data_IF_054306100586
#
_entry.id   IF_054306100586
#
_cell.length_a   1.000
_cell.length_b   1.000
_cell.length_c   1.000
_cell.angle_alpha   90.00
_cell.angle_beta   90.00
_cell.angle_gamma   90.00
#
_symmetry.space_group_name_H-M   'P 1'
#
loop_
_entity.id
_entity.type
_entity.pdbx_description
1 polymer ?
#
# COMPACT_ATOMS: atom_id res chain seq x y z
N UNK A 1 18.69 -0.22 -6.44
CA UNK A 1 17.27 -1.53 -5.77
C UNK A 1 16.49 -2.36 -6.86
N UNK A 2 16.58 -3.65 -6.54
CA UNK A 2 16.66 -4.95 -7.39
C UNK A 2 15.68 -4.33 -8.37
N UNK A 3 14.17 -4.22 -8.22
CA UNK A 3 13.59 -3.93 -8.82
C UNK A 3 13.12 -2.73 -9.64
N UNK A 4 13.55 -1.53 -9.41
CA UNK A 4 14.11 -0.18 -10.06
C UNK A 4 15.35 -0.65 -10.88
N UNK A 5 16.15 -1.35 -10.80
CA UNK A 5 17.09 -1.77 -11.30
C UNK A 5 16.80 -2.38 -12.33
N UNK A 6 15.69 -3.21 -12.12
CA UNK A 6 14.88 -4.45 -13.44
C UNK A 6 13.75 -3.67 -14.33
N UNK A 7 13.36 -2.50 -14.12
CA UNK A 7 11.83 -1.90 -14.39
C UNK A 7 12.40 -0.38 -14.64
N UNK A 8 13.92 -0.16 -14.98
CA UNK A 8 14.09 1.56 -15.10
C UNK A 8 13.78 1.93 -16.53
N UNK A 9 13.12 2.52 -16.74
CA UNK A 9 13.43 3.35 -18.07
C UNK A 9 14.15 5.08 -18.13
N UNK A 10 14.63 5.33 -16.65
CA UNK A 10 15.42 6.44 -16.87
C UNK A 10 15.96 6.47 -15.35
N UNK A 11 17.76 6.56 -15.33
CA UNK A 11 18.18 7.07 -14.05
C UNK A 11 19.09 7.80 -14.21
N UNK A 12 19.23 8.87 -13.20
CA UNK A 12 19.79 9.73 -12.90
C UNK A 12 20.24 9.87 -11.50
N UNK A 13 21.40 10.46 -10.98
CA UNK A 13 22.26 11.30 -9.86
C UNK A 13 22.21 13.03 -9.59
N UNK A 14 20.60 12.90 -8.25
CA UNK A 14 20.72 14.31 -8.02
C UNK A 14 21.54 14.50 -7.26
N UNK A 15 21.82 16.16 -7.21
CA UNK A 15 22.87 16.66 -6.06
C UNK A 15 24.56 16.49 -7.03
N UNK A 16 24.89 15.77 -8.29
CA UNK A 16 26.03 15.14 -8.80
C UNK A 16 27.07 16.40 -9.28
N UNK A 17 26.60 17.74 -9.06
CA UNK A 17 27.47 19.07 -9.23
C UNK A 17 27.99 19.14 -7.42
N UNK A 18 27.50 18.56 -6.53
CA UNK A 18 28.09 18.90 -5.22
C UNK A 18 29.01 17.62 -4.85
N UNK A 19 29.35 17.72 -3.42
CA UNK A 19 30.15 16.27 -3.10
C UNK A 19 29.55 15.16 -2.94
N UNK A 20 30.35 14.15 -3.29
CA UNK A 20 29.73 12.82 -3.08
C UNK A 20 29.03 12.40 -2.29
N UNK A 21 29.03 12.68 -1.17
CA UNK A 21 28.00 12.49 0.50
C UNK A 21 26.68 12.93 0.18
N UNK A 22 26.02 14.14 -0.82
CA UNK A 22 25.15 14.12 -0.41
C UNK A 22 24.57 13.71 -2.30
N UNK A 23 24.84 12.55 -2.64
CA UNK A 23 24.78 12.56 -4.01
C UNK A 23 23.31 11.33 -3.50
N UNK A 24 22.28 11.10 -4.67
CA UNK A 24 21.62 10.25 -4.59
C UNK A 24 20.58 9.57 -5.78
N UNK A 25 20.55 8.31 -5.96
CA UNK A 25 19.82 7.60 -7.06
C UNK A 25 18.93 7.92 -7.55
N UNK A 26 18.17 8.22 -8.65
CA UNK A 26 16.52 8.47 -9.06
C UNK A 26 16.65 7.57 -10.08
N UNK A 27 15.46 6.94 -10.56
CA UNK A 27 14.88 5.80 -11.55
C UNK A 27 13.41 6.12 -11.62
N UNK A 28 13.29 6.21 -12.88
CA UNK A 28 12.03 6.75 -13.23
C UNK A 28 11.61 5.02 -14.14
N UNK A 29 10.75 4.70 -13.44
CA UNK A 29 10.41 2.78 -13.78
C UNK A 29 8.93 3.04 -14.82
N UNK A 30 9.03 1.71 -15.67
CA UNK A 30 7.69 1.10 -16.08
C UNK A 30 6.72 0.63 -14.66
N UNK A 31 5.84 1.66 -14.64
CA UNK A 31 4.23 1.43 -13.54
C UNK A 31 4.21 0.13 -13.54
N UNK A 32 4.12 -0.67 -14.51
CA UNK A 32 3.07 -1.81 -15.81
C UNK A 32 4.26 -3.17 -15.17
N UNK A 33 5.08 -2.80 -16.00
CA UNK A 33 6.16 -4.20 -16.01
C UNK A 33 6.62 -4.26 -14.38
N UNK A 34 6.88 -3.17 -13.73
CA UNK A 34 7.28 -2.96 -12.14
C UNK A 34 6.25 -3.73 -10.83
N UNK A 35 5.10 -3.65 -11.61
CA UNK A 35 3.58 -4.34 -10.97
C UNK A 35 3.59 -5.82 -11.35
N UNK A 36 3.98 -5.81 -12.80
CA UNK A 36 3.87 -7.26 -13.03
C UNK A 36 5.12 -8.29 -12.47
N UNK A 37 6.16 -7.67 -12.72
CA UNK A 37 7.21 -8.60 -12.11
C UNK A 37 7.09 -8.94 -10.79
N UNK A 38 6.94 -7.49 -10.06
CA UNK A 38 6.44 -8.11 -8.45
C UNK A 38 5.72 -9.02 -8.13
N UNK A 39 4.28 -8.99 -8.59
CA UNK A 39 3.71 -10.08 -8.81
C UNK A 39 4.19 -11.41 -8.88
N UNK A 40 4.83 -11.66 -9.78
CA UNK A 40 5.66 -12.71 -10.07
C UNK A 40 6.03 -13.00 -9.41
N UNK A 41 7.05 -12.50 -8.56
CA UNK A 41 8.23 -12.66 -7.86
C UNK A 41 7.56 -13.00 -6.60
N UNK A 42 6.46 -12.42 -6.02
CA UNK A 42 5.98 -12.73 -4.52
C UNK A 42 4.34 -14.31 -5.22
N UNK A 43 3.96 -14.33 -6.05
CA UNK A 43 3.51 -15.74 -6.53
C UNK A 43 4.29 -16.49 -6.46
N UNK A 44 5.39 -16.85 -6.90
CA UNK A 44 6.64 -17.89 -6.56
C UNK A 44 7.04 -18.19 -5.38
N UNK A 45 7.28 -17.39 -4.45
CA UNK A 45 7.65 -17.21 -3.02
C UNK A 45 7.48 -18.52 -2.29
N UNK A 46 8.72 -19.09 -2.21
CA UNK A 46 8.25 -20.63 -1.33
C UNK A 46 7.75 -19.77 0.05
N UNK A 47 6.62 -20.98 0.83
CA UNK A 47 6.14 -20.16 1.94
C UNK A 47 5.76 -18.87 2.07
N UNK A 48 5.03 -18.41 0.76
CA UNK A 48 4.32 -17.51 0.66
C UNK A 48 2.75 -18.15 -0.21
N UNK A 49 1.80 -17.63 0.92
CA UNK A 49 0.33 -17.90 -0.14
C UNK A 49 -0.10 -16.57 -0.13
N UNK A 50 -0.32 -16.26 -1.74
CA UNK A 50 -1.42 -14.88 -1.56
C UNK A 50 -2.79 -15.13 -1.72
N UNK A 51 -3.58 -14.37 -0.94
CA UNK A 51 -5.11 -14.22 -0.72
C UNK A 51 -6.09 -13.03 -1.25
N UNK A 52 -6.51 -12.90 -2.48
CA UNK A 52 -7.32 -11.64 -2.03
C UNK A 52 -8.89 -11.49 -1.32
N UNK A 53 -8.55 -10.75 -0.67
CA UNK A 53 -9.08 -10.67 0.85
C UNK A 53 -9.21 -9.36 1.46
N UNK A 54 -10.07 -8.65 1.70
CA UNK A 54 -10.24 -7.27 2.79
C UNK A 54 -10.34 -8.15 4.47
N UNK A 55 -9.27 -7.68 4.56
CA UNK A 55 -8.95 -7.98 6.04
C UNK A 55 -9.96 -6.90 6.94
N UNK A 56 -10.93 -6.75 7.86
CA UNK A 56 -11.54 -5.72 8.27
C UNK A 56 -11.42 -5.85 9.95
N UNK A 57 -10.95 -7.12 10.49
CA UNK A 57 -11.00 -7.06 11.86
C UNK A 57 -9.54 -8.53 12.29
N UNK A 58 -9.01 -8.08 13.30
CA UNK A 58 -8.19 -8.73 14.36
C UNK A 58 -9.09 -9.86 14.85
N UNK A 59 -8.73 -11.08 14.60
CA UNK A 59 -9.04 -12.25 15.94
C UNK A 59 -8.39 -12.18 17.08
N UNK A 60 -8.71 -11.82 18.40
CA UNK A 60 -7.93 -11.81 19.76
C UNK A 60 -8.22 -12.75 20.33
N UNK A 61 -6.91 -13.47 21.15
CA UNK A 61 -7.45 -14.32 22.47
C UNK A 61 -7.93 -13.72 23.55
N UNK A 62 -7.76 -14.41 24.56
CA UNK A 62 -7.85 -14.32 26.05
C UNK A 62 -7.11 -12.82 26.24
N UNK A 63 -6.05 -13.00 26.54
CA UNK A 63 -5.30 -11.74 26.91
C UNK A 63 -4.94 -10.60 25.42
N UNK A 64 -5.54 -10.46 24.73
CA UNK A 64 -5.63 -9.44 23.67
C UNK A 64 -4.46 -9.66 22.77
N UNK A 65 -3.86 -11.05 22.81
CA UNK A 65 -2.89 -11.72 22.00
C UNK A 65 -4.16 -11.71 20.12
N UNK A 66 -2.84 -11.73 19.27
CA UNK A 66 -3.35 -12.18 17.79
C UNK A 66 -3.00 -13.31 17.73
N UNK A 67 -4.61 -14.20 17.43
CA UNK A 67 -4.62 -15.34 17.25
C UNK A 67 -4.75 -15.56 15.67
N UNK A 68 -5.52 -14.08 15.10
CA UNK A 68 -5.56 -14.57 13.29
C UNK A 68 -5.97 -12.64 12.86
N UNK A 69 -6.91 -13.34 11.64
CA UNK A 69 -7.22 -12.19 10.91
C UNK A 69 -8.76 -12.42 10.32
N UNK A 70 -9.76 -10.81 10.28
CA UNK A 70 -10.94 -11.75 9.98
C UNK A 70 -11.44 -10.75 8.42
N UNK A 71 -11.78 -11.60 7.41
CA UNK A 71 -12.11 -10.68 6.71
C UNK A 71 -13.19 -10.39 6.46
N UNK A 72 -13.81 -9.25 5.38
CA UNK A 72 -14.80 -8.52 5.19
C UNK A 72 -16.20 -9.76 4.95
N UNK A 73 -16.20 -11.45 4.46
CA UNK A 73 -17.08 -11.98 4.25
C UNK A 73 -16.97 -12.95 5.60
N UNK A 74 -16.59 -12.33 6.46
CA UNK A 74 -16.90 -13.27 8.13
C UNK A 74 -15.20 -14.61 7.81
N UNK A 75 -15.01 -14.61 7.12
CA UNK A 75 -13.88 -16.00 6.84
C UNK A 75 -12.56 -15.47 7.66
N UNK A 76 -12.35 -16.28 8.81
CA UNK A 76 -11.29 -15.90 9.46
C UNK A 76 -10.03 -16.78 9.43
N UNK A 77 -8.78 -16.43 9.40
CA UNK A 77 -7.25 -16.95 9.32
C UNK A 77 -6.29 -16.97 10.52
N UNK A 78 -6.23 -18.16 10.98
CA UNK A 78 -5.40 -17.91 12.31
C UNK A 78 -4.30 -17.81 11.31
N UNK A 79 -2.86 -17.25 12.60
CA UNK A 79 -2.04 -16.52 12.36
C UNK A 79 -1.42 -16.74 13.99
N UNK A 80 0.22 -16.73 13.91
CA UNK A 80 0.82 -16.08 15.18
C UNK A 80 1.51 -14.74 15.10
N UNK A 81 1.22 -14.24 14.14
CA UNK A 81 1.71 -12.62 13.63
C UNK A 81 0.84 -11.71 12.82
N UNK A 82 0.27 -10.63 13.05
CA UNK A 82 -0.20 -9.83 12.03
C UNK A 82 0.88 -8.75 11.41
N UNK A 83 1.31 -8.21 10.11
CA UNK A 83 1.94 -6.69 9.99
C UNK A 83 0.59 -6.56 8.82
N UNK A 84 0.62 -5.13 9.45
CA UNK A 84 -0.54 -3.94 8.67
C UNK A 84 0.36 -3.23 7.87
N UNK A 85 -0.10 -3.35 6.28
CA UNK A 85 0.98 -2.61 5.42
C UNK A 85 -0.75 -1.89 5.01
N UNK A 86 -1.64 -1.30 5.83
CA UNK A 86 -3.17 -0.78 4.66
C UNK A 86 -2.97 0.38 4.04
N UNK A 87 -1.70 0.88 3.48
CA UNK A 87 -1.41 2.05 2.65
C UNK A 87 -2.37 3.04 3.15
N UNK A 88 -3.34 3.46 1.63
CA UNK A 88 -4.06 4.48 1.96
C UNK A 88 -5.42 4.32 2.55
N UNK A 89 -5.79 2.82 2.63
CA UNK A 89 -6.48 2.06 2.60
C UNK A 89 -7.74 2.17 3.73
N UNK A 90 -7.20 2.16 4.61
CA UNK A 90 -7.52 1.98 6.34
C UNK A 90 -8.31 3.73 6.70
N UNK A 91 -9.54 3.43 6.69
CA UNK A 91 -10.46 4.76 6.54
C UNK A 91 -10.65 5.70 5.75
N UNK A 92 -9.78 5.22 4.01
CA UNK A 92 -9.67 5.92 3.16
C UNK A 92 -10.56 6.92 2.61
N UNK A 93 -10.38 8.02 2.34
CA UNK A 93 -11.03 8.71 1.67
C UNK A 93 -10.88 9.48 0.39
N UNK A 94 -11.11 9.48 -1.07
CA UNK A 94 -11.04 10.10 -1.73
C UNK A 94 -11.35 11.67 -1.92
N UNK A 95 -10.54 12.53 -2.24
CA UNK A 95 -11.56 14.31 -2.58
C UNK A 95 -11.20 14.71 -4.15
N UNK A 96 -12.04 14.99 -4.40
CA UNK A 96 -12.19 15.78 -6.15
C UNK A 96 -12.87 17.21 -5.76
N UNK A 97 -11.90 17.78 -5.99
CA UNK A 97 -13.07 19.20 -5.31
C UNK A 97 -13.31 19.32 -4.01
N UNK A 98 -14.69 20.21 -4.02
CA UNK A 98 -15.54 19.85 -2.52
C UNK A 98 -16.40 18.60 -2.65
N UNK A 99 -16.12 17.40 -3.77
CA UNK A 99 -16.64 15.89 -3.67
C UNK A 99 -15.79 14.86 -2.94
N UNK A 100 -16.37 14.15 -2.00
CA UNK A 100 -15.83 12.86 -1.70
C UNK A 100 -16.23 11.67 -1.28
N UNK A 101 -15.64 10.35 -1.61
CA UNK A 101 -16.11 9.14 -1.05
C UNK A 101 -15.47 8.27 -0.85
N UNK A 102 -15.64 7.13 0.01
CA UNK A 102 -14.95 6.37 1.00
C UNK A 102 -14.15 5.53 -0.45
N UNK A 103 -12.67 5.82 -0.07
CA UNK A 103 -12.03 4.85 -1.05
C UNK A 103 -10.56 4.47 -0.87
N UNK A 104 -9.78 3.65 -0.81
CA UNK A 104 -8.74 3.67 -0.47
C UNK A 104 -7.74 3.70 -1.62
N UNK A 105 -8.16 3.87 -2.84
CA UNK A 105 -7.43 4.48 -4.68
C UNK A 105 -8.52 4.65 -5.38
N UNK A 106 -8.18 5.73 -6.29
CA UNK A 106 -9.61 5.43 -7.22
C UNK A 106 -9.73 4.64 -8.27
N UNK A 107 -11.45 3.76 -7.66
CA UNK A 107 -11.97 2.98 -8.31
C UNK A 107 -11.83 1.08 -7.33
N UNK A 108 -10.93 1.84 -5.96
CA UNK A 108 -11.06 0.47 -5.14
C UNK A 108 -11.22 1.07 -3.53
N UNK A 109 -12.45 0.06 -2.84
CA UNK A 109 -12.87 0.34 -1.84
C UNK A 109 -11.83 0.89 -0.79
N UNK A 110 -12.38 1.61 0.13
CA UNK A 110 -11.80 1.40 1.66
C UNK A 110 -11.82 0.40 2.97
N UNK A 111 -10.76 0.05 3.43
CA UNK A 111 -10.87 -0.57 4.77
C UNK A 111 -11.46 0.21 5.49
N UNK A 112 -12.53 -0.69 6.49
CA UNK A 112 -13.18 -0.50 7.14
C UNK A 112 -13.32 -1.61 8.53
N UNK A 113 -13.58 -1.16 10.02
CA UNK A 113 -13.36 -2.25 11.11
C UNK A 113 -12.22 -2.32 11.68
N UNK A 114 -11.03 -2.36 10.89
CA UNK A 114 -9.62 -2.77 11.37
C UNK A 114 -9.38 -1.53 12.64
N UNK A 115 -9.69 0.17 12.19
CA UNK A 115 -9.14 1.11 12.39
C UNK A 115 -9.86 1.03 14.40
N UNK A 116 -11.36 0.79 14.10
CA UNK A 116 -12.24 0.28 15.64
C UNK A 116 -11.49 -0.60 16.52
N UNK A 117 -11.13 -1.27 16.06
CA UNK A 117 -10.27 -3.24 17.05
C UNK A 117 -8.50 -2.54 17.74
N UNK A 118 -7.74 -1.30 16.86
CA UNK A 118 -6.73 -0.34 16.78
C UNK A 118 -7.08 -0.22 18.08
N UNK A 119 -8.22 0.90 17.68
CA UNK A 119 -8.75 2.30 18.91
C UNK A 119 -9.08 1.20 20.43
N UNK A 120 -10.04 0.29 20.14
CA UNK A 120 -9.82 -0.72 21.28
C UNK A 120 -8.92 -1.01 22.21
N UNK A 121 -7.95 -1.47 21.39
CA UNK A 121 -6.29 -1.79 22.27
C UNK A 121 -5.39 -0.75 22.16
N UNK A 122 -5.82 0.27 22.08
CA UNK A 122 -5.33 1.52 22.65
C UNK A 122 -4.05 1.85 21.87
N UNK A 123 -4.46 1.76 20.23
CA UNK A 123 -3.43 2.74 19.54
C UNK A 123 -4.29 4.22 19.55
N UNK A 124 -3.29 4.66 18.93
CA UNK A 124 -3.89 6.29 18.89
C UNK A 124 -3.99 6.32 16.88
N UNK A 125 -4.97 6.47 16.40
CA UNK A 125 -5.04 6.82 15.34
C UNK A 125 -5.52 8.31 14.52
N UNK A 126 -4.60 8.65 13.45
CA UNK A 126 -4.77 9.83 13.12
C UNK A 126 -5.06 9.51 11.31
N UNK A 127 -5.34 10.78 11.08
CA UNK A 127 -5.70 11.36 9.38
C UNK A 127 -4.68 12.29 8.75
N UNK A 128 -3.78 11.53 7.43
CA UNK A 128 -3.01 12.07 6.66
C UNK A 128 -3.71 12.80 5.47
N UNK A 129 -3.48 13.17 4.70
CA UNK A 129 -3.82 13.36 3.19
C UNK A 129 -2.74 13.96 2.38
N UNK A 130 -2.52 12.82 1.35
CA UNK A 130 -1.75 12.92 0.44
C UNK A 130 -2.51 13.67 -0.46
N UNK A 131 -1.91 13.86 -1.66
CA UNK A 131 -2.15 14.22 -3.23
C UNK A 131 -1.83 13.60 -4.33
N UNK A 132 -2.32 13.07 -5.76
CA UNK A 132 -1.61 12.48 -6.91
C UNK A 132 -2.29 13.85 -8.12
N UNK A 133 -1.28 13.91 -8.78
CA UNK A 133 -1.28 14.63 -9.87
C UNK A 133 -2.55 13.95 -10.66
N UNK A 134 -3.23 14.59 -11.71
CA UNK A 134 -4.04 13.91 -12.87
C UNK A 134 -3.34 13.30 -13.85
N UNK A 135 -3.95 12.26 -14.63
CA UNK A 135 -3.05 11.69 -15.48
C UNK A 135 -3.22 12.15 -17.11
N UNK A 136 -2.22 13.05 -17.68
CA UNK A 136 -2.42 13.05 -19.05
C UNK A 136 -2.29 12.18 -20.02
N UNK A 137 -2.93 12.14 -21.51
CA UNK A 137 -2.69 11.67 -22.64
C UNK A 137 -2.03 12.40 -23.17
N UNK A 138 -0.33 11.60 -23.93
CA UNK A 138 0.55 12.08 -24.00
C UNK A 138 0.41 12.33 -25.60
N UNK A 139 -0.22 11.95 -26.23
CA UNK A 139 -0.93 12.32 -27.42
C UNK A 139 -1.45 13.85 -27.77
N UNK A 140 -1.92 14.25 -26.77
CA UNK A 140 -2.44 15.42 -26.62
C UNK A 140 -1.78 16.82 -25.90
N UNK A 141 -0.42 16.64 -25.77
CA UNK A 141 1.16 17.62 -25.52
C UNK A 141 1.61 17.65 -26.72
N UNK A 142 2.21 19.01 -26.58
CA UNK A 142 3.32 19.61 -27.86
C UNK A 142 4.72 19.21 -26.58
#
# INVERSE_FOLDING_TARGET
>A
GKMADRTYLQKRVLNSSRGPAVWALRAQTDKREYAAVMKGIVENQENLSIRESMVTDLVLGANDEVVGVETYFGVAFACKAVILTTGTFLGGKIWVGNKSMPAGRAGEFAAEGLTDTLNQLGFETGRLKTGTPARVDKRSLD
#
